data_IF_803964140317
#
_entry.id   IF_803964140317
#
_cell.length_a   1.000
_cell.length_b   1.000
_cell.length_c   1.000
_cell.angle_alpha   90.00
_cell.angle_beta   90.00
_cell.angle_gamma   90.00
#
_symmetry.space_group_name_H-M   'P 1'
#
loop_
_entity.id
_entity.type
_entity.pdbx_description
1 polymer ?
#
# COMPACT_ATOMS: atom_id res chain seq x y z
N UNK A 1 33.63 -3.02 -11.31
CA UNK A 1 32.99 -2.38 -10.86
C UNK A 1 33.25 -0.57 -10.55
N UNK A 2 32.88 -0.36 -11.44
CA UNK A 2 33.26 1.32 -11.11
C UNK A 2 33.26 2.19 -10.47
N UNK A 3 33.88 2.85 -10.34
CA UNK A 3 33.89 4.03 -8.73
C UNK A 3 32.56 4.85 -8.67
N UNK A 4 31.72 4.81 -9.67
CA UNK A 4 29.92 5.36 -9.48
C UNK A 4 28.84 4.48 -8.45
N UNK A 5 29.45 2.83 -9.51
CA UNK A 5 29.07 2.20 -8.61
C UNK A 5 29.41 1.57 -6.96
N UNK A 6 30.56 1.82 -6.64
CA UNK A 6 30.76 1.84 -5.10
C UNK A 6 30.14 3.14 -4.91
N UNK A 7 30.04 4.34 -5.00
CA UNK A 7 29.46 5.09 -4.31
C UNK A 7 28.02 5.16 -4.41
N UNK A 8 27.10 4.51 -5.05
CA UNK A 8 26.22 4.54 -5.08
C UNK A 8 25.40 3.63 -4.04
N UNK A 9 26.48 2.28 -3.88
CA UNK A 9 26.13 1.00 -2.51
C UNK A 9 26.48 1.97 -1.64
N UNK A 10 27.61 3.18 -1.41
CA UNK A 10 27.90 3.64 0.08
C UNK A 10 26.65 4.14 0.32
N UNK A 11 26.16 5.14 -0.55
CA UNK A 11 24.94 6.18 -0.27
C UNK A 11 23.77 4.98 0.37
N UNK A 12 23.48 4.39 -0.07
CA UNK A 12 21.85 2.81 0.08
C UNK A 12 22.29 2.57 1.72
N UNK A 13 23.38 2.54 2.19
CA UNK A 13 23.75 2.28 3.58
C UNK A 13 23.62 2.94 4.99
N UNK A 14 23.15 4.19 4.45
CA UNK A 14 23.42 4.85 5.45
C UNK A 14 22.06 5.38 6.40
N UNK A 15 21.19 5.21 5.48
CA UNK A 15 19.52 5.19 6.40
C UNK A 15 19.07 4.09 7.25
N UNK A 16 20.11 3.85 7.89
CA UNK A 16 19.82 3.42 9.47
C UNK A 16 20.07 4.12 10.84
N UNK A 17 18.66 4.98 10.90
CA UNK A 17 18.88 5.61 12.58
C UNK A 17 19.46 6.49 12.51
N UNK A 18 18.86 8.11 12.77
CA UNK A 18 19.16 9.00 13.80
C UNK A 18 18.09 10.12 13.92
N UNK A 19 17.30 10.20 14.70
CA UNK A 19 16.49 11.23 15.15
C UNK A 19 17.24 11.96 14.80
N UNK A 20 16.57 13.64 14.16
CA UNK A 20 16.65 15.31 14.69
C UNK A 20 15.42 15.80 14.20
N UNK A 21 15.44 16.76 14.91
CA UNK A 21 14.14 17.61 15.42
C UNK A 21 14.07 18.39 13.89
N UNK A 22 13.24 18.63 13.18
CA UNK A 22 13.18 19.65 12.38
C UNK A 22 11.76 20.26 12.10
N UNK A 23 12.02 21.97 12.39
CA UNK A 23 10.84 22.84 11.85
C UNK A 23 10.36 22.90 10.50
N UNK A 24 9.13 22.51 9.78
CA UNK A 24 8.55 23.06 8.58
C UNK A 24 7.84 24.01 8.40
N UNK A 25 8.08 24.28 7.45
CA UNK A 25 7.61 25.32 6.12
C UNK A 25 6.49 24.53 5.14
N UNK A 26 5.62 24.37 4.82
CA UNK A 26 4.71 23.96 4.26
C UNK A 26 4.67 24.30 2.52
N UNK A 27 5.28 23.38 2.01
CA UNK A 27 5.28 23.52 0.71
C UNK A 27 4.23 22.65 0.26
N UNK A 28 3.22 22.52 -0.98
CA UNK A 28 2.68 21.54 -1.72
C UNK A 28 3.00 19.88 -2.07
N UNK A 29 2.86 18.90 -1.70
CA UNK A 29 3.23 17.41 -1.87
C UNK A 29 3.15 17.46 -3.44
N UNK A 30 4.15 17.09 -4.17
CA UNK A 30 4.08 16.89 -5.43
C UNK A 30 5.51 15.57 -5.77
N UNK A 31 5.24 14.57 -6.45
CA UNK A 31 6.18 13.39 -6.39
C UNK A 31 6.63 12.55 -5.18
N UNK A 32 6.99 11.01 -5.13
CA UNK A 32 7.86 10.55 -6.40
C UNK A 32 8.52 8.81 -5.86
N UNK A 33 8.13 7.97 -4.78
CA UNK A 33 8.53 6.27 -4.31
C UNK A 33 7.86 5.51 -4.38
N UNK A 34 8.10 4.34 -5.29
CA UNK A 34 7.62 3.33 -5.20
C UNK A 34 7.05 2.73 -3.62
N UNK A 35 6.98 3.57 -2.72
CA UNK A 35 7.99 3.75 -1.29
C UNK A 35 7.25 5.31 -0.97
N UNK A 36 7.25 5.69 0.55
CA UNK A 36 6.50 6.71 0.56
C UNK A 36 8.15 7.76 0.45
N UNK A 37 8.10 9.06 -0.57
CA UNK A 37 9.14 9.21 -1.01
C UNK A 37 8.90 11.21 -0.53
N UNK A 38 10.20 11.33 0.54
CA UNK A 38 10.29 12.91 1.03
C UNK A 38 11.50 13.02 0.50
N UNK A 39 11.84 14.33 -0.26
CA UNK A 39 12.87 14.79 -1.18
C UNK A 39 13.15 15.83 0.33
N UNK A 40 14.24 15.75 0.51
CA UNK A 40 15.17 16.62 1.32
C UNK A 40 16.40 17.80 0.48
N UNK A 41 17.20 18.46 1.13
CA UNK A 41 17.79 19.46 -0.49
C UNK A 41 19.22 18.38 -1.08
N UNK A 42 19.53 17.56 -0.31
CA UNK A 42 20.70 16.67 -1.16
C UNK A 42 20.20 15.44 -1.36
N UNK A 43 19.07 14.43 -0.79
CA UNK A 43 18.57 13.61 -0.72
C UNK A 43 17.19 13.21 -0.26
N UNK A 44 17.11 11.66 -0.83
CA UNK A 44 15.66 10.79 -0.77
C UNK A 44 15.73 10.04 0.58
N UNK A 45 14.35 10.38 1.69
CA UNK A 45 14.32 9.27 2.08
C UNK A 45 12.86 8.67 1.86
N UNK A 46 13.08 7.21 1.60
CA UNK A 46 12.41 6.19 1.20
C UNK A 46 11.86 5.17 2.36
N UNK A 47 10.61 4.84 2.51
CA UNK A 47 9.72 4.04 3.05
C UNK A 47 9.11 3.05 2.41
N UNK A 48 9.03 2.12 2.69
CA UNK A 48 8.60 0.42 1.94
C UNK A 48 7.05 1.18 2.15
N UNK A 49 6.27 0.73 1.04
CA UNK A 49 4.62 0.21 1.43
C UNK A 49 4.43 -0.61 2.27
N UNK A 50 4.98 -1.82 2.52
CA UNK A 50 4.73 -2.72 3.22
C UNK A 50 4.94 -1.89 4.69
N UNK A 51 6.03 -1.44 4.86
CA UNK A 51 6.43 -0.63 5.99
C UNK A 51 5.29 0.11 6.48
N UNK A 52 4.71 1.27 6.13
CA UNK A 52 2.95 2.08 5.67
C UNK A 52 2.38 0.96 6.14
N UNK A 53 1.91 -0.17 5.58
CA UNK A 53 1.27 -0.95 6.09
C UNK A 53 1.46 -1.87 7.45
N UNK A 54 2.83 -1.80 8.07
CA UNK A 54 2.81 -2.68 9.41
C UNK A 54 2.90 -1.68 10.21
N UNK A 55 2.73 -0.36 9.58
CA UNK A 55 2.75 0.82 10.74
C UNK A 55 1.01 0.95 10.72
N UNK A 56 -0.21 1.31 9.46
CA UNK A 56 -1.42 0.96 9.60
C UNK A 56 -2.04 0.35 10.64
N UNK A 57 -1.05 -1.13 10.62
CA UNK A 57 -1.81 -2.78 11.81
C UNK A 57 -1.32 -2.02 12.84
N UNK A 58 -0.23 -1.58 12.90
CA UNK A 58 -0.27 -1.14 14.49
C UNK A 58 -0.75 0.16 15.50
N UNK A 59 -1.61 0.96 14.13
CA UNK A 59 -2.79 1.75 14.59
C UNK A 59 -4.07 0.87 15.10
N UNK A 60 -4.38 0.13 14.09
CA UNK A 60 -5.35 -0.78 14.13
C UNK A 60 -5.38 -1.40 15.74
N UNK A 61 -4.20 -2.07 16.25
CA UNK A 61 -4.07 -2.80 17.17
C UNK A 61 -4.70 -1.83 18.33
N UNK A 62 -4.18 -0.66 18.44
CA UNK A 62 -4.90 -0.01 19.39
C UNK A 62 -6.42 1.17 19.46
N UNK A 63 -7.21 0.38 18.58
CA UNK A 63 -8.05 0.69 18.75
C UNK A 63 -9.05 -0.09 19.56
N UNK A 64 -10.79 0.35 20.13
CA UNK A 64 -11.20 -0.73 21.05
C UNK A 64 -12.02 -1.51 19.81
N UNK A 65 -12.42 -2.64 21.00
CA UNK A 65 -12.97 -3.67 19.79
C UNK A 65 -14.26 -3.15 19.70
N UNK A 66 -15.02 -1.94 20.01
CA UNK A 66 -16.15 -1.57 19.21
C UNK A 66 -15.80 -0.83 17.79
N UNK A 67 -14.77 -0.76 17.30
CA UNK A 67 -14.68 -0.06 15.96
C UNK A 67 -14.47 -1.08 14.97
N UNK A 68 -14.74 -2.39 15.37
CA UNK A 68 -14.51 -3.17 14.80
C UNK A 68 -16.01 -3.56 14.30
N UNK A 69 -17.25 -3.80 15.09
CA UNK A 69 -18.61 -3.74 15.17
C UNK A 69 -18.61 -5.63 15.18
N UNK A 70 -17.86 -6.13 14.89
CA UNK A 70 -18.19 -7.94 14.82
C UNK A 70 -16.31 -8.06 14.93
N UNK A 71 -16.68 -9.04 16.40
CA UNK A 71 -14.91 -9.31 16.81
C UNK A 71 -14.67 -10.52 15.98
N UNK A 72 -15.57 -11.14 15.55
CA UNK A 72 -14.80 -12.42 14.79
C UNK A 72 -14.09 -12.81 13.49
N UNK A 73 -14.18 -11.16 12.76
CA UNK A 73 -13.53 -11.09 12.28
C UNK A 73 -11.98 -10.03 12.41
N UNK A 74 -11.95 -9.75 13.75
CA UNK A 74 -11.08 -8.81 14.02
C UNK A 74 -9.35 -9.31 13.64
N UNK A 75 -9.29 -10.45 13.51
CA UNK A 75 -7.67 -11.34 12.87
C UNK A 75 -7.53 -10.85 11.93
N UNK A 76 -8.59 -10.95 10.81
CA UNK A 76 -8.59 -11.14 9.31
C UNK A 76 -8.29 -9.67 9.52
N UNK A 77 -9.11 -8.51 9.75
CA UNK A 77 -8.81 -7.20 9.62
C UNK A 77 -8.13 -6.94 9.78
N UNK A 78 -7.26 -7.29 10.81
CA UNK A 78 -5.50 -6.94 11.50
C UNK A 78 -4.93 -7.20 10.28
N UNK A 79 -4.89 -8.87 9.79
CA UNK A 79 -4.54 -9.35 8.60
C UNK A 79 -4.21 -8.54 7.49
N UNK A 80 -5.72 -8.13 6.89
CA UNK A 80 -6.00 -7.09 5.60
C UNK A 80 -5.04 -5.78 5.82
N UNK A 81 -5.27 -4.89 6.86
CA UNK A 81 -4.43 -3.93 7.23
C UNK A 81 -2.96 -4.01 6.94
N UNK A 82 -2.59 -4.85 7.65
CA UNK A 82 -1.49 -5.18 7.32
C UNK A 82 -0.76 -5.64 6.00
N UNK A 83 -1.23 -6.24 5.26
CA UNK A 83 -1.05 -6.66 4.17
C UNK A 83 -1.90 -5.88 2.82
N UNK A 84 -1.82 -5.18 2.89
CA UNK A 84 -2.86 -4.63 1.80
C UNK A 84 -2.70 -3.77 1.24
N UNK A 85 -0.87 -3.62 1.03
CA UNK A 85 -0.06 -3.31 0.23
C UNK A 85 1.23 -4.54 -0.10
N UNK A 86 0.55 -5.74 0.42
CA UNK A 86 1.90 -6.87 -0.20
C UNK A 86 2.00 -6.62 -1.57
N UNK A 87 1.43 -6.09 -2.71
CA UNK A 87 1.67 -6.13 -4.01
C UNK A 87 3.51 -5.25 -3.85
N UNK A 88 3.72 -4.90 -2.87
CA UNK A 88 4.49 -3.67 -3.59
C UNK A 88 5.83 -4.11 -3.07
N UNK A 89 6.28 -5.47 -2.27
CA UNK A 89 6.85 -5.97 -1.37
C UNK A 89 7.97 -6.09 -2.48
N UNK A 90 7.97 -6.63 -3.88
CA UNK A 90 8.71 -6.61 -4.86
C UNK A 90 9.09 -5.39 -5.59
N UNK A 91 7.85 -4.32 -5.38
CA UNK A 91 8.45 -3.19 -6.44
C UNK A 91 9.77 -3.00 -5.45
N UNK A 92 9.14 -2.61 -4.22
CA UNK A 92 10.42 -1.69 -3.43
C UNK A 92 11.54 -2.20 -3.26
N UNK A 93 11.75 -3.35 -3.38
CA UNK A 93 13.39 -4.21 -3.49
C UNK A 93 14.29 -3.53 -4.00
N UNK A 94 13.80 -3.08 -5.25
CA UNK A 94 14.41 -2.18 -6.46
C UNK A 94 13.73 -1.32 -7.12
N UNK A 95 14.18 -0.29 -5.88
CA UNK A 95 13.60 1.00 -6.36
C UNK A 95 13.75 1.52 -7.72
N UNK A 96 12.97 1.83 -8.85
CA UNK A 96 13.24 2.32 -10.50
C UNK A 96 13.40 3.99 -10.09
N UNK A 97 14.39 4.04 -11.34
CA UNK A 97 14.98 5.59 -11.01
C UNK A 97 14.36 5.77 -12.32
N UNK A 98 13.51 7.15 -12.26
CA UNK A 98 12.69 8.43 -13.32
C UNK A 98 13.58 8.91 -13.81
N UNK A 99 14.24 9.03 -14.76
CA UNK A 99 14.84 9.81 -15.78
C UNK A 99 14.36 11.12 -16.04
N UNK A 100 13.07 11.09 -16.16
CA UNK A 100 12.47 12.72 -16.42
C UNK A 100 12.33 13.68 -15.58
N UNK A 101 12.15 13.08 -14.31
CA UNK A 101 11.97 13.82 -13.26
C UNK A 101 12.75 13.91 -12.20
N UNK A 102 13.82 13.04 -12.55
CA UNK A 102 15.46 12.69 -11.59
C UNK A 102 15.30 12.28 -10.30
N UNK A 103 14.20 11.31 -10.23
CA UNK A 103 13.98 11.25 -8.94
C UNK A 103 13.66 9.43 -8.73
N UNK A 104 13.05 8.73 -8.18
CA UNK A 104 12.82 7.38 -7.72
C UNK A 104 11.45 7.80 -8.42
N UNK A 105 10.56 6.59 -9.24
CA UNK A 105 9.33 6.42 -9.12
C UNK A 105 8.07 6.34 -8.25
N UNK A 106 7.25 6.88 -8.06
CA UNK A 106 6.44 6.94 -6.91
C UNK A 106 4.94 5.81 -6.69
N UNK A 107 4.34 5.48 -5.80
CA UNK A 107 3.24 5.07 -6.17
C UNK A 107 1.94 5.82 -6.75
N UNK A 108 2.08 6.70 -7.07
CA UNK A 108 1.49 7.56 -7.95
C UNK A 108 1.90 7.79 -9.13
N UNK A 109 3.25 7.44 -9.81
CA UNK A 109 3.60 7.55 -11.16
C UNK A 109 4.22 6.31 -11.57
N UNK A 110 4.41 5.45 -10.72
CA UNK A 110 5.00 4.08 -11.32
C UNK A 110 4.62 3.40 -12.59
N UNK A 111 5.03 2.37 -13.61
CA UNK A 111 4.14 2.15 -14.78
C UNK A 111 3.28 1.12 -14.39
N UNK A 112 2.02 1.86 -15.13
CA UNK A 112 0.54 1.31 -14.53
C UNK A 112 0.66 -0.80 -14.32
N UNK A 113 1.26 -1.18 -15.35
CA UNK A 113 0.98 -2.75 -15.87
C UNK A 113 1.71 -3.36 -14.71
N UNK A 114 3.13 -3.29 -14.38
CA UNK A 114 3.86 -3.79 -13.56
C UNK A 114 2.56 -3.60 -12.12
N UNK A 115 2.34 -2.61 -11.58
CA UNK A 115 1.48 -2.49 -10.73
C UNK A 115 0.53 -3.11 -10.14
N UNK A 116 -0.36 -3.17 -11.20
CA UNK A 116 -1.43 -4.04 -11.70
C UNK A 116 -0.96 -5.40 -11.73
N UNK A 117 -0.11 -6.00 -12.49
CA UNK A 117 0.08 -7.56 -12.27
C UNK A 117 0.71 -7.77 -10.63
N UNK A 118 1.38 -6.82 -9.97
CA UNK A 118 2.02 -7.18 -8.36
C UNK A 118 0.61 -6.63 -7.65
N UNK A 119 -0.39 -6.04 -7.50
CA UNK A 119 -1.33 -5.79 -6.75
C UNK A 119 -2.47 -7.41 -6.88
N UNK A 120 -2.73 -7.87 -8.17
CA UNK A 120 -3.29 -9.27 -7.93
C UNK A 120 -2.63 -10.22 -7.56
N UNK A 121 -1.08 -10.38 -7.79
CA UNK A 121 -0.32 -11.29 -7.35
C UNK A 121 -0.08 -11.00 -5.47
N UNK A 122 -0.24 -9.71 -4.55
CA UNK A 122 -0.41 -9.79 -3.47
C UNK A 122 -1.64 -10.07 -2.81
N UNK A 123 -2.96 -9.83 -3.80
CA UNK A 123 -4.16 -10.47 -3.22
C UNK A 123 -4.16 -11.77 -3.20
N UNK A 124 -3.50 -12.43 -3.95
CA UNK A 124 -3.52 -13.80 -4.56
C UNK A 124 -3.31 -14.59 -3.26
N UNK A 125 -1.34 -13.63 -2.71
CA UNK A 125 -0.96 -14.87 -1.71
C UNK A 125 -1.77 -14.23 -0.88
N UNK A 126 -2.37 -13.30 0.11
CA UNK A 126 -3.70 -12.92 1.05
C UNK A 126 -4.14 -14.15 0.98
N UNK A 127 -4.97 -14.00 -0.05
CA UNK A 127 -6.09 -15.32 0.21
C UNK A 127 -5.71 -16.23 0.41
N UNK A 128 -4.46 -17.02 0.55
CA UNK A 128 -4.25 -18.23 0.87
C UNK A 128 -4.47 -18.36 2.14
N UNK A 129 -3.93 -16.76 2.65
CA UNK A 129 -3.90 -17.07 4.40
C UNK A 129 -5.58 -16.95 5.19
N UNK A 130 -5.98 -15.49 4.54
CA UNK A 130 -7.32 -15.67 4.55
C UNK A 130 -7.84 -14.93 3.94
N UNK A 131 -9.40 -15.70 3.20
CA UNK A 131 -10.30 -15.05 1.95
C UNK A 131 -10.85 -13.87 2.37
N UNK A 132 -10.74 -13.58 3.89
CA UNK A 132 -11.69 -12.23 4.14
C UNK A 132 -10.81 -10.93 4.47
N UNK A 133 -9.23 -11.32 4.34
CA UNK A 133 -8.42 -9.89 4.04
C UNK A 133 -8.55 -10.03 2.71
N UNK A 134 -7.89 -10.48 1.83
CA UNK A 134 -8.06 -10.82 0.39
C UNK A 134 -9.15 -10.10 -0.07
N UNK A 135 -10.85 -10.05 0.49
CA UNK A 135 -11.45 -9.27 -0.01
C UNK A 135 -11.32 -7.70 0.43
N UNK A 136 -10.62 -7.58 1.51
CA UNK A 136 -10.70 -6.26 1.76
C UNK A 136 -9.63 -5.73 1.06
N UNK A 137 -8.05 -6.38 0.94
CA UNK A 137 -7.52 -5.78 0.06
C UNK A 137 -7.76 -5.63 -1.33
N UNK A 138 -8.67 -6.50 -1.83
CA UNK A 138 -9.25 -6.30 -3.15
C UNK A 138 -9.90 -4.74 -3.25
N UNK A 139 -10.72 -4.92 -2.54
CA UNK A 139 -12.03 -3.52 -2.37
C UNK A 139 -11.32 -2.42 -2.49
N UNK A 140 -10.18 -2.31 -1.56
CA UNK A 140 -9.13 -1.12 -1.07
C UNK A 140 -8.19 -0.93 -2.27
N UNK A 141 -7.58 -1.98 -3.03
CA UNK A 141 -6.90 -1.44 -4.29
C UNK A 141 -8.35 -0.54 -5.64
N UNK A 142 -9.92 -1.50 -5.40
CA UNK A 142 -10.37 -0.98 -6.35
C UNK A 142 -11.17 0.09 -6.37
N UNK A 143 -11.17 0.86 -4.93
CA UNK A 143 -11.42 2.10 -4.46
C UNK A 143 -10.36 3.29 -5.33
N UNK A 144 -9.42 2.94 -5.90
CA UNK A 144 -8.19 3.69 -5.83
C UNK A 144 -9.14 4.07 -7.58
N UNK A 145 -9.08 5.74 -7.50
CA UNK A 145 -10.13 6.49 -8.57
C UNK A 145 -9.34 6.43 -9.94
N UNK A 146 -7.98 6.23 -10.02
CA UNK A 146 -7.22 6.19 -10.96
C UNK A 146 -6.86 4.31 -11.40
N UNK A 147 -7.61 3.75 -10.55
CA UNK A 147 -7.76 2.73 -11.69
C UNK A 147 -9.42 2.35 -11.82
N UNK A 148 -10.28 2.63 -10.91
CA UNK A 148 -11.92 2.56 -10.96
C UNK A 148 -12.37 3.15 -11.93
N UNK A 149 -11.88 4.35 -11.96
CA UNK A 149 -12.40 5.43 -13.42
C UNK A 149 -11.73 5.35 -14.63
N UNK A 150 -10.98 4.42 -14.71
CA UNK A 150 -9.71 4.53 -15.67
C UNK A 150 -10.36 3.45 -17.33
N UNK A 151 -10.29 4.15 -17.71
CA UNK A 151 -10.51 3.38 -19.32
C UNK A 151 -9.39 2.61 -20.26
N UNK A 152 -8.58 2.34 -19.29
CA UNK A 152 -6.98 2.02 -19.96
C UNK A 152 -7.43 0.43 -19.76
N UNK A 153 -7.13 -0.41 -20.69
CA UNK A 153 -7.41 -2.53 -21.33
C UNK A 153 -7.07 -2.25 -19.90
N UNK A 154 -6.00 -2.68 -19.17
CA UNK A 154 -5.28 -3.50 -18.31
C UNK A 154 -6.06 -2.63 -16.80
N UNK A 155 -6.44 -1.86 -16.56
CA UNK A 155 -7.34 -1.33 -15.40
C UNK A 155 -8.94 -2.15 -14.89
N UNK A 156 -9.29 -2.19 -16.89
CA UNK A 156 -10.61 -2.52 -16.76
C UNK A 156 -10.56 -4.21 -16.82
N UNK A 157 -9.14 -4.70 -17.09
CA UNK A 157 -8.87 -6.38 -16.91
C UNK A 157 -8.72 -6.48 -15.54
N UNK A 158 -7.97 -5.80 -14.40
CA UNK A 158 -8.18 -5.64 -13.28
C UNK A 158 -9.22 -5.96 -12.71
N UNK A 159 -10.27 -4.58 -12.52
CA UNK A 159 -10.86 -4.32 -12.09
C UNK A 159 -12.24 -5.82 -12.15
N UNK A 160 -12.43 -6.10 -13.52
CA UNK A 160 -13.59 -7.19 -13.93
C UNK A 160 -12.74 -8.60 -13.40
N UNK A 161 -11.36 -8.95 -13.20
CA UNK A 161 -11.45 -9.92 -12.39
C UNK A 161 -11.12 -9.63 -10.60
N UNK A 162 -10.69 -8.51 -10.49
CA UNK A 162 -11.52 -8.49 -8.47
C UNK A 162 -12.60 -8.05 -8.44
N UNK A 163 -13.63 -7.92 -9.14
CA UNK A 163 -15.16 -7.61 -9.40
C UNK A 163 -15.52 -9.68 -8.98
N UNK A 164 -14.92 -10.22 -9.85
CA UNK A 164 -15.68 -11.68 -9.63
C UNK A 164 -15.10 -12.57 -8.61
N UNK A 165 -13.69 -11.95 -7.84
CA UNK A 165 -13.34 -12.29 -7.02
C UNK A 165 -14.05 -12.31 -5.42
N UNK A 166 -14.06 -10.68 -5.32
CA UNK A 166 -15.43 -10.01 -4.40
C UNK A 166 -16.53 -10.59 -4.66
N UNK A 167 -17.21 -10.97 -5.78
CA UNK A 167 -18.47 -11.85 -5.73
C UNK A 167 -18.14 -13.09 -5.13
N UNK A 168 -17.31 -13.69 -5.66
CA UNK A 168 -16.76 -15.21 -5.13
C UNK A 168 -16.29 -15.49 -3.75
N UNK A 169 -16.13 -14.73 -3.10
CA UNK A 169 -15.49 -14.98 -1.91
C UNK A 169 -17.24 -14.09 -1.04
N UNK A 170 -17.56 -13.55 -1.88
CA UNK A 170 -19.03 -12.58 -0.76
C UNK A 170 -19.93 -13.95 -0.66
N UNK A 171 -19.85 -14.42 -1.95
CA UNK A 171 -20.94 -15.78 -1.98
C UNK A 171 -20.41 -16.79 -0.89
N UNK A 172 -19.34 -16.64 -0.34
CA UNK A 172 -18.95 -18.06 0.23
C UNK A 172 -18.89 -17.85 1.69
N UNK A 173 -18.82 -16.64 2.06
CA UNK A 173 -18.85 -16.19 3.49
C UNK A 173 -20.26 -15.73 3.56
N UNK A 174 -20.05 -16.95 5.14
CA UNK A 174 -21.75 -16.76 5.44
C UNK A 174 -21.97 -15.52 6.68
N UNK A 175 -21.05 -14.99 6.85
CA UNK A 175 -20.66 -13.94 7.78
C UNK A 175 -19.59 -13.08 7.29
N UNK A 176 -19.55 -11.49 6.96
CA UNK A 176 -20.79 -10.49 7.59
C UNK A 176 -21.30 -10.09 6.54
N UNK A 177 -22.46 -9.09 7.17
CA UNK A 177 -23.39 -8.27 6.19
C UNK A 177 -22.76 -7.30 5.58
N UNK A 178 -22.92 -6.94 4.48
CA UNK A 178 -22.42 -5.64 3.82
C UNK A 178 -21.73 -4.39 4.09
N UNK A 179 -22.66 -4.01 5.31
CA UNK A 179 -22.59 -2.64 6.35
C UNK A 179 -21.12 -3.27 7.23
N UNK A 180 -21.06 -4.32 7.46
CA UNK A 180 -19.75 -4.90 8.65
C UNK A 180 -18.42 -5.03 7.54
N UNK A 181 -18.85 -5.26 6.08
CA UNK A 181 -17.56 -5.58 5.32
C UNK A 181 -17.22 -3.80 5.12
N UNK A 182 -18.16 -3.10 4.42
CA UNK A 182 -17.77 -1.76 4.25
C UNK A 182 -17.11 -0.93 5.77
N UNK A 183 -17.61 -1.39 6.85
CA UNK A 183 -17.45 -0.87 8.16
C UNK A 183 -15.52 -0.83 7.90
N UNK A 184 -15.58 -2.18 7.89
CA UNK A 184 -13.83 -2.84 8.03
C UNK A 184 -13.37 -2.39 6.81
N UNK A 185 -13.65 -2.15 5.75
CA UNK A 185 -13.06 -1.12 4.83
C UNK A 185 -12.59 -0.24 5.02
N UNK A 186 -13.19 0.73 5.41
CA UNK A 186 -13.67 2.30 6.18
C UNK A 186 -11.82 2.18 6.79
N UNK A 187 -11.95 1.24 8.21
CA UNK A 187 -10.91 0.95 9.07
C UNK A 187 -9.43 0.80 8.24
N UNK A 188 -9.57 0.17 7.01
CA UNK A 188 -8.44 0.02 6.83
C UNK A 188 -8.03 0.93 5.71
N UNK A 189 -8.85 1.83 5.14
CA UNK A 189 -8.48 3.21 4.75
C UNK A 189 -8.30 4.32 5.63
N UNK A 190 -8.74 4.53 6.75
CA UNK A 190 -8.22 4.81 7.61
C UNK A 190 -7.07 5.10 8.59
N UNK A 191 -6.44 3.62 8.76
CA UNK A 191 -4.80 3.09 9.12
C UNK A 191 -4.27 3.46 7.64
N UNK A 192 -4.61 3.14 6.95
CA UNK A 192 -3.27 3.62 5.60
C UNK A 192 -3.37 5.30 5.81
N UNK A 193 -4.39 5.69 5.83
CA UNK A 193 -4.46 7.43 5.76
C UNK A 193 -3.30 7.66 6.99
N UNK A 194 -3.63 7.30 7.74
CA UNK A 194 -2.96 7.78 8.98
C UNK A 194 -1.21 7.38 9.40
N UNK A 195 -1.04 5.92 7.86
CA UNK A 195 0.16 5.96 8.27
C UNK A 195 0.82 7.03 7.28
N UNK A 196 0.48 6.98 5.82
CA UNK A 196 1.06 8.05 5.46
C UNK A 196 1.00 9.38 5.65
N UNK A 197 0.50 9.85 6.42
CA UNK A 197 0.26 11.21 7.12
C UNK A 197 1.18 11.89 8.27
N UNK A 198 1.54 9.95 8.96
CA UNK A 198 2.53 10.04 9.94
C UNK A 198 4.20 10.22 9.11
N UNK A 199 4.32 9.89 8.16
CA UNK A 199 5.93 9.41 7.46
C UNK A 199 5.99 10.87 6.81
#
# INVERSE_FOLDING_TARGET
>A
MSKLSRQIAQKIKIAYIKEKQFKQKWVGLQGGGTMIVRECEDDFTMITQHDHADLSAQFARQFKPEFYMDTEFTDDVLLAIREHDRGWIGLDEIPLWNDRIHAPFSFFDYPLYPKLLMYTKGINEVERTSRYAALLCSLHYTSFANIRDSKHPDCVEFMNTELRRQEQIGQQLIHPASEIVLRHLWLLQLCDDLSLRLL
#
